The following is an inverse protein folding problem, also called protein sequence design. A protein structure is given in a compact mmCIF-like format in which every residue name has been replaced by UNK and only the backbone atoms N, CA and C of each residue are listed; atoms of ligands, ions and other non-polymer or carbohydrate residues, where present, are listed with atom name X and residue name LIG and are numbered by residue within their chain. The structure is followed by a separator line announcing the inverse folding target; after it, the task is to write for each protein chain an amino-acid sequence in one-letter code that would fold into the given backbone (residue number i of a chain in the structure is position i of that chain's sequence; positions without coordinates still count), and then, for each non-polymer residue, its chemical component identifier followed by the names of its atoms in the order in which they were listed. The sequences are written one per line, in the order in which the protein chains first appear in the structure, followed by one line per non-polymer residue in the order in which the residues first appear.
data_IF_362078660047
#
_entry.id   IF_362078660047
#
_cell.length_a   1.000
_cell.length_b   1.000
_cell.length_c   1.000
_cell.angle_alpha   90.00
_cell.angle_beta   90.00
_cell.angle_gamma   90.00
#
_symmetry.space_group_name_H-M   'P 1'
#
loop_
_entity.id
_entity.type
_entity.pdbx_description
1 polymer ?
#
# COMPACT_ATOMS: atom_id res chain seq x y z
N UNK A 1 -5.78 1.49 35.87
CA UNK A 1 -6.66 2.56 34.69
C UNK A 1 -7.59 2.83 34.02
N UNK A 2 -8.56 3.47 34.36
CA UNK A 2 -10.30 3.10 33.03
C UNK A 2 -9.24 3.94 32.03
N UNK A 3 -9.58 3.53 31.04
CA UNK A 3 -9.81 3.72 30.07
C UNK A 3 -10.98 4.68 29.68
N UNK A 4 -10.92 6.18 29.82
CA UNK A 4 -12.08 6.95 29.51
C UNK A 4 -12.15 6.82 27.71
N UNK A 5 -13.27 5.92 27.59
CA UNK A 5 -13.71 6.26 26.08
C UNK A 5 -14.20 7.18 25.56
N UNK A 6 -14.56 8.11 26.26
CA UNK A 6 -14.94 9.49 26.09
C UNK A 6 -13.59 10.55 25.66
N UNK A 7 -12.58 10.28 25.73
CA UNK A 7 -11.54 10.82 25.36
C UNK A 7 -11.22 11.37 24.17
N UNK A 8 -12.29 10.67 22.98
CA UNK A 8 -12.20 11.06 21.78
C UNK A 8 -13.41 11.64 21.32
N UNK A 9 -13.75 12.74 21.25
CA UNK A 9 -14.80 13.54 20.77
C UNK A 9 -16.40 12.84 20.39
N UNK A 10 -16.07 11.88 19.46
CA UNK A 10 -17.46 10.96 19.10
C UNK A 10 -16.84 9.61 18.72
N UNK A 11 -17.26 8.85 19.77
CA UNK A 11 -17.44 7.66 19.30
C UNK A 11 -17.88 6.89 18.36
N UNK A 12 -18.24 7.27 17.46
CA UNK A 12 -19.41 6.90 15.81
C UNK A 12 -17.74 7.33 14.97
N UNK A 13 -17.13 8.72 15.52
CA UNK A 13 -16.60 9.07 13.91
C UNK A 13 -15.67 8.32 13.94
N UNK A 14 -14.96 7.09 13.65
CA UNK A 14 -13.67 6.85 13.11
C UNK A 14 -14.15 5.61 11.89
N UNK A 15 -13.48 4.86 11.64
CA UNK A 15 -13.14 3.92 10.40
C UNK A 15 -12.56 2.84 11.08
N UNK A 16 -12.32 1.67 10.84
CA UNK A 16 -11.42 0.84 11.10
C UNK A 16 -10.01 0.45 9.98
N UNK A 17 -9.07 0.68 10.79
CA UNK A 17 -7.78 0.54 9.90
C UNK A 17 -7.08 -1.06 10.33
N UNK A 18 -6.83 -1.73 9.16
CA UNK A 18 -6.33 -3.04 9.28
C UNK A 18 -4.48 -3.28 10.36
N UNK A 19 -4.29 -3.03 11.02
CA UNK A 19 -2.92 -3.06 11.90
C UNK A 19 -1.76 -3.71 11.08
N UNK A 20 -2.20 -4.40 9.90
CA UNK A 20 -1.21 -4.97 9.07
C UNK A 20 -0.51 -4.43 8.51
N UNK A 21 -1.13 -3.11 8.04
CA UNK A 21 -0.83 -1.80 6.95
C UNK A 21 0.18 -1.61 7.89
N UNK A 22 0.71 -1.38 8.83
CA UNK A 22 2.44 -0.99 9.38
C UNK A 22 3.67 -2.32 9.18
N UNK A 23 3.22 -3.36 9.10
CA UNK A 23 4.06 -4.21 8.70
C UNK A 23 4.62 -4.79 7.28
N UNK A 24 3.56 -4.25 6.32
CA UNK A 24 3.76 -4.80 5.08
C UNK A 24 4.63 -3.55 4.24
N UNK A 25 6.02 -3.19 4.74
CA UNK A 25 6.93 -2.54 3.92
C UNK A 25 6.43 -1.37 2.90
N UNK A 26 4.91 -0.21 3.40
CA UNK A 26 4.61 0.93 2.95
C UNK A 26 5.08 1.84 3.16
N UNK A 27 5.48 2.68 2.85
CA UNK A 27 6.31 4.10 3.28
C UNK A 27 5.13 5.06 4.04
N UNK A 28 4.92 6.38 4.01
CA UNK A 28 4.28 6.97 4.74
C UNK A 28 3.36 7.40 4.03
N UNK A 29 3.91 8.04 2.49
CA UNK A 29 2.68 8.27 1.74
C UNK A 29 1.88 7.12 1.21
N UNK A 30 2.07 6.03 0.92
CA UNK A 30 1.05 4.97 0.64
C UNK A 30 0.28 4.92 1.88
N UNK A 31 0.73 5.06 3.51
CA UNK A 31 0.08 4.69 3.96
C UNK A 31 -1.22 5.67 4.01
N UNK A 32 -0.65 6.98 4.31
CA UNK A 32 -1.70 8.35 3.83
C UNK A 32 -2.86 8.14 3.56
N UNK A 33 -2.09 7.37 1.82
CA UNK A 33 -3.50 7.49 0.67
C UNK A 33 -4.14 6.05 1.18
N UNK A 34 -3.68 5.10 1.63
CA UNK A 34 -4.38 3.84 1.42
C UNK A 34 -5.57 4.49 3.12
N UNK A 35 -5.02 5.04 4.12
CA UNK A 35 -5.96 4.94 5.14
C UNK A 35 -7.07 6.25 4.65
N UNK A 36 -6.76 7.26 3.80
CA UNK A 36 -7.56 7.94 2.72
C UNK A 36 -8.67 7.38 2.56
N UNK A 37 -8.26 6.46 1.61
CA UNK A 37 -9.31 5.38 0.53
C UNK A 37 -9.93 4.54 1.22
N UNK A 38 -9.52 4.23 2.55
CA UNK A 38 -10.40 3.29 3.57
C UNK A 38 -11.59 4.40 4.25
N UNK A 39 -11.33 5.19 4.85
CA UNK A 39 -11.98 6.21 4.99
C UNK A 39 -13.04 6.74 4.28
N UNK A 40 -12.95 6.55 2.61
CA UNK A 40 -13.80 7.07 1.23
C UNK A 40 -14.43 5.70 1.37
N UNK A 41 -14.32 4.75 1.41
CA UNK A 41 -14.68 4.09 1.01
C UNK A 41 -16.25 2.79 1.67
N UNK A 42 -17.24 2.66 0.71
CA UNK A 42 -18.18 2.09 0.98
C UNK A 42 -17.60 0.43 1.84
N UNK A 43 -18.62 0.28 2.79
CA UNK A 43 -18.12 -0.55 3.20
C UNK A 43 -18.57 -2.38 2.90
N UNK A 44 -19.60 -1.84 1.69
CA UNK A 44 -20.56 -2.80 1.04
C UNK A 44 -20.24 -3.97 0.00
N UNK A 45 -18.78 -2.60 -0.73
CA UNK A 45 -18.32 -2.61 -2.20
C UNK A 45 -16.89 -2.45 -2.05
N UNK A 46 -16.41 -2.06 -1.05
CA UNK A 46 -14.98 -1.67 -0.99
C UNK A 46 -14.81 -0.88 -1.90
N UNK A 47 -15.42 0.01 -2.46
CA UNK A 47 -15.20 1.14 -3.45
C UNK A 47 -14.71 2.56 -3.24
N UNK A 48 -14.06 3.85 -3.66
CA UNK A 48 -14.32 4.88 -3.77
C UNK A 48 -13.92 5.63 -5.28
N UNK A 49 -14.86 6.96 -4.61
CA UNK A 49 -13.82 7.40 -6.49
C UNK A 49 -13.29 9.06 -5.76
N UNK A 50 -13.08 9.12 -5.03
CA UNK A 50 -12.31 10.64 -4.74
C UNK A 50 -11.83 10.96 -5.95
N UNK A 51 -11.66 12.34 -6.59
CA UNK A 51 -10.30 13.40 -7.09
C UNK A 51 -9.32 13.07 -6.94
N UNK A 52 -8.26 13.20 -7.38
CA UNK A 52 -6.37 13.83 -7.18
C UNK A 52 -6.70 14.97 -6.12
N UNK A 53 -7.09 15.99 -6.62
CA UNK A 53 -7.56 16.92 -6.01
C UNK A 53 -8.05 16.87 -4.75
N UNK A 54 -9.60 15.95 -4.25
CA UNK A 54 -9.99 15.87 -2.71
C UNK A 54 -8.81 15.07 -2.17
N UNK A 55 -8.38 13.92 -2.57
CA UNK A 55 -7.05 12.73 -2.02
C UNK A 55 -5.94 13.88 -1.48
N UNK A 56 -5.32 14.99 -2.44
CA UNK A 56 -4.17 15.91 -1.91
C UNK A 56 -4.25 16.88 -1.02
N UNK A 57 -6.07 17.42 -1.29
CA UNK A 57 -6.18 18.40 0.18
C UNK A 57 -6.42 17.40 1.39
N UNK A 58 -6.69 16.07 1.68
CA UNK A 58 -6.72 15.57 2.73
C UNK A 58 -5.56 15.66 3.33
N UNK A 59 -5.28 14.97 2.30
CA UNK A 59 -3.06 14.02 2.91
C UNK A 59 -2.09 14.80 2.66
N UNK A 60 -2.29 16.15 1.83
CA UNK A 60 -1.49 17.43 2.08
C UNK A 60 -0.31 17.18 0.88
N UNK A 61 -1.05 16.69 -0.38
CA UNK A 61 -0.14 16.28 -1.22
C UNK A 61 -0.59 16.80 -2.90
N UNK A 62 0.49 17.13 -3.77
CA UNK A 62 -0.03 17.46 -5.12
C UNK A 62 -0.48 16.51 -6.12
N UNK A 63 -1.36 16.73 -6.84
CA UNK A 63 -2.12 15.76 -7.41
C UNK A 63 -0.78 14.79 -8.35
N UNK A 64 0.12 15.39 -8.39
CA UNK A 64 1.47 14.03 -9.15
C UNK A 64 1.88 13.31 -8.12
N UNK A 65 2.17 13.79 -6.80
CA UNK A 65 2.44 12.91 -5.68
C UNK A 65 1.26 12.11 -5.15
N UNK A 66 0.18 12.59 -5.03
CA UNK A 66 -1.08 11.44 -5.25
C UNK A 66 -0.98 10.47 -6.02
N UNK A 67 -0.90 10.71 -7.79
CA UNK A 67 -0.93 9.87 -8.85
C UNK A 67 0.37 8.98 -8.48
N UNK A 68 1.68 9.17 -8.25
CA UNK A 68 2.70 8.11 -7.61
C UNK A 68 2.55 7.76 -6.81
N UNK A 69 1.82 7.50 -5.52
CA UNK A 69 1.32 6.65 -4.46
C UNK A 69 0.02 5.83 -4.80
N UNK A 70 -0.86 6.42 -5.80
CA UNK A 70 -1.68 5.69 -6.32
C UNK A 70 -1.29 4.69 -7.18
N UNK A 71 -0.53 5.08 -7.99
CA UNK A 71 0.59 4.34 -9.30
C UNK A 71 1.36 2.53 -8.23
N UNK A 72 1.67 3.42 -7.10
CA UNK A 72 2.50 2.61 -6.29
C UNK A 72 1.73 1.41 -5.35
N UNK A 73 -0.07 2.02 -4.66
CA UNK A 73 -0.19 0.71 -3.93
C UNK A 73 -1.02 0.20 -5.10
N UNK A 74 -1.26 0.45 -6.17
CA UNK A 74 -1.80 -0.21 -7.68
C UNK A 74 -0.94 -1.38 -7.41
N UNK A 75 0.70 -1.04 -8.02
CA UNK A 75 1.68 -1.84 -8.20
C UNK A 75 1.62 -3.36 -7.12
N UNK A 76 1.77 -2.65 -5.79
CA UNK A 76 1.94 -3.48 -4.82
C UNK A 76 0.39 -4.25 -4.75
N UNK A 77 -0.17 -3.97 -5.06
CA UNK A 77 -1.45 -5.19 -4.80
C UNK A 77 -2.70 -4.42 -4.11
N UNK A 78 -2.57 -3.50 -3.06
CA UNK A 78 -3.49 -3.27 -2.23
C UNK A 78 -4.83 -2.35 -2.78
N UNK A 79 -4.89 -1.72 -3.33
CA UNK A 79 -5.80 -0.73 -4.78
C UNK A 79 -6.10 -1.83 -6.23
N UNK A 80 -7.03 -2.03 -6.73
CA UNK A 80 -7.50 -1.82 -7.80
C UNK A 80 -8.24 -0.46 -8.49
N UNK A 81 -7.85 0.43 -9.81
CA UNK A 81 -8.28 1.46 -10.36
C UNK A 81 -8.90 0.97 -11.79
N UNK A 82 -9.95 1.87 -11.61
CA UNK A 82 -10.93 1.79 -13.45
C UNK A 82 -11.01 3.21 -13.20
N UNK A 83 -11.15 3.80 -14.73
CA UNK A 83 -11.54 4.91 -15.29
C UNK A 83 -12.91 5.30 -15.05
N UNK A 84 -13.49 6.17 -14.72
CA UNK A 84 -14.96 6.95 -15.01
C UNK A 84 -15.18 7.53 -16.24
N UNK A 85 -16.15 7.69 -16.63
CA UNK A 85 -16.84 8.88 -17.47
C UNK A 85 -18.02 8.98 -16.77
N UNK A 86 -17.69 10.04 -17.06
CA UNK A 86 -19.03 11.60 -16.32
C UNK A 86 -19.77 11.87 -17.58
N UNK A 87 -21.01 11.73 -17.53
CA UNK A 87 -21.77 13.27 -18.66
C UNK A 87 -22.27 14.19 -18.40
N UNK A 88 -21.81 14.97 -19.23
CA UNK A 88 -22.20 16.67 -18.63
C UNK A 88 -23.77 16.86 -19.29
N UNK A 89 -24.35 18.19 -18.66
CA UNK A 89 -25.71 18.45 -19.14
C UNK A 89 -25.71 18.54 -21.14
N UNK A 90 -24.85 18.76 -21.36
CA UNK A 90 -24.76 18.84 -22.70
C UNK A 90 -24.60 17.52 -23.69
N UNK A 91 -24.85 16.43 -23.05
CA UNK A 91 -24.45 15.36 -23.85
C UNK A 91 -23.28 14.17 -23.59
N UNK A 92 -21.79 15.55 -23.41
CA UNK A 92 -20.42 15.25 -23.69
C UNK A 92 -19.93 14.14 -22.51
N UNK A 93 -19.19 13.45 -22.94
CA UNK A 93 -18.67 11.91 -21.75
C UNK A 93 -17.30 12.92 -21.78
N UNK A 94 -17.01 12.88 -20.32
CA UNK A 94 -15.80 13.44 -19.76
C UNK A 94 -14.99 12.28 -18.75
N UNK A 95 -13.92 12.07 -19.04
CA UNK A 95 -13.10 11.20 -17.47
C UNK A 95 -13.62 12.05 -16.54
N UNK A 96 -14.21 11.06 -15.61
CA UNK A 96 -14.51 11.51 -14.09
C UNK A 96 -13.35 10.61 -13.10
N UNK A 97 -13.10 11.17 -12.12
CA UNK A 97 -12.38 10.72 -10.85
C UNK A 97 -12.24 8.80 -11.22
N UNK A 98 -10.76 8.44 -11.09
CA UNK A 98 -10.83 7.14 -10.73
C UNK A 98 -11.48 6.35 -9.85
N UNK A 99 -12.17 5.29 -10.41
CA UNK A 99 -12.68 4.29 -9.16
C UNK A 99 -11.83 3.31 -8.42
N UNK A 100 -11.58 3.67 -7.19
CA UNK A 100 -10.96 2.48 -6.82
C UNK A 100 -11.36 1.64 -5.97
N UNK A 101 -11.19 0.13 -6.11
CA UNK A 101 -11.40 -0.85 -5.15
C UNK A 101 -10.15 -1.18 -4.17
N UNK A 102 -10.38 -1.16 -2.82
CA UNK A 102 -9.63 -1.76 -2.23
C UNK A 102 -9.54 -3.20 -1.55
N UNK A 103 -7.88 -3.76 -1.65
CA UNK A 103 -8.23 -5.40 -1.96
C UNK A 103 -7.86 -5.97 -0.18
N UNK A 104 -8.65 -7.25 -0.16
CA UNK A 104 -7.89 -7.47 1.41
C UNK A 104 -6.92 -7.67 1.57
N UNK A 105 -6.68 -6.96 2.78
CA UNK A 105 -5.12 -6.92 3.41
C UNK A 105 -4.30 -8.73 3.87
N UNK A 106 -5.65 -9.69 4.28
CA UNK A 106 -4.87 -11.09 5.07
C UNK A 106 -4.30 -11.80 3.54
N UNK A 107 -4.77 -11.93 2.43
CA UNK A 107 -3.52 -12.20 1.44
C UNK A 107 -2.65 -11.52 0.97
N UNK A 108 -2.68 -9.96 1.29
CA UNK A 108 -1.09 -9.62 0.83
C UNK A 108 -0.34 -9.29 1.75
N UNK A 109 -0.61 -9.64 3.17
CA UNK A 109 0.25 -10.03 4.25
C UNK A 109 0.46 -11.34 4.09
N UNK A 110 0.20 -12.30 3.80
CA UNK A 110 0.47 -13.90 3.55
C UNK A 110 1.87 -13.59 2.58
N UNK A 111 1.37 -13.25 1.04
CA UNK A 111 2.23 -13.10 0.43
C UNK A 111 3.24 -12.53 0.42
N UNK A 112 3.36 -11.35 1.73
CA UNK A 112 4.86 -10.75 2.19
C UNK A 112 5.52 -11.90 2.76
N UNK A 113 4.82 -12.08 4.03
CA UNK A 113 5.74 -13.14 4.71
C UNK A 113 6.39 -14.38 3.68
N UNK A 114 5.58 -14.54 2.81
CA UNK A 114 6.18 -15.41 2.20
C UNK A 114 7.58 -15.41 1.07
N UNK A 115 6.71 -14.15 0.63
CA UNK A 115 8.66 -13.57 0.06
C UNK A 115 9.33 -13.38 1.01
N UNK A 116 9.26 -12.56 2.28
CA UNK A 116 10.39 -12.35 3.00
C UNK A 116 11.03 -13.96 3.79
N UNK A 117 10.62 -15.08 3.58
CA UNK A 117 10.81 -16.04 3.87
C UNK A 117 11.58 -17.19 2.68
N UNK A 118 11.49 -16.41 1.51
CA UNK A 118 12.54 -16.95 0.40
C UNK A 118 13.25 -16.05 0.53
N UNK A 119 13.28 -15.27 0.68
CA UNK A 119 14.48 -13.68 0.35
C UNK A 119 15.35 -14.39 1.30
N UNK A 120 14.86 -14.29 2.75
CA UNK A 120 15.97 -14.66 3.99
C UNK A 120 16.61 -16.50 3.86
N UNK A 121 15.71 -17.26 2.97
CA UNK A 121 16.34 -18.52 2.93
C UNK A 121 17.58 -18.69 1.70
N UNK A 122 17.22 -17.60 0.95
CA UNK A 122 17.98 -17.56 -0.64
C UNK A 122 19.67 -16.80 0.38
N UNK A 123 19.31 -15.85 1.20
CA UNK A 123 20.42 -15.00 1.67
C UNK A 123 21.35 -16.45 2.43
N UNK A 124 20.40 -17.23 3.30
CA UNK A 124 21.19 -18.23 3.72
C UNK A 124 22.22 -19.47 3.13
N UNK A 125 21.28 -20.08 2.07
CA UNK A 125 22.10 -20.57 0.89
C UNK A 125 23.24 -20.10 0.55
N UNK A 126 23.02 -18.58 -0.04
CA UNK A 126 24.41 -17.65 -0.51
C UNK A 126 25.49 -17.86 0.55
N UNK A 127 25.21 -17.18 2.20
CA UNK A 127 25.82 -17.41 3.20
C UNK A 127 26.57 -19.11 3.56
N UNK A 128 26.06 -19.65 3.02
CA UNK A 128 26.43 -21.48 3.24
C UNK A 128 27.25 -22.03 2.16
N UNK A 129 27.11 -21.54 0.88
CA UNK A 129 27.53 -21.51 -0.07
C UNK A 129 28.82 -21.19 0.09
N UNK A 130 29.03 -19.63 0.36
CA UNK A 130 30.37 -18.52 0.57
C UNK A 130 31.41 -19.69 1.50
N UNK A 131 30.80 -19.76 2.62
CA UNK A 131 31.44 -20.43 3.93
C UNK A 131 32.30 -22.02 3.47
N UNK A 132 31.16 -22.90 2.84
CA UNK A 132 31.90 -24.10 1.76
C UNK A 132 32.70 -23.79 1.09
N UNK A 133 32.97 -22.45 0.29
CA UNK A 133 33.73 -21.75 -0.33
C UNK A 133 35.60 -21.12 -0.07
N UNK A 134 35.39 -20.46 1.08
CA UNK A 134 36.27 -20.46 1.49
C UNK A 134 36.79 -21.22 2.24
N UNK A 135 36.56 -22.32 2.68
CA UNK A 135 36.98 -23.94 3.35
C UNK A 135 37.54 -24.39 2.53
N UNK A 136 37.23 -24.80 1.08
CA UNK A 136 37.64 -25.15 0.61
C UNK A 136 39.14 -24.09 -0.17
N UNK A 137 39.65 -23.38 0.22
CA UNK A 137 40.73 -22.32 -0.10
C UNK A 137 40.43 -21.27 -1.17
N UNK A 138 39.22 -21.52 -1.57
CA UNK A 138 38.90 -20.31 -2.43
C UNK A 138 39.16 -18.42 -2.37
N UNK A 139 39.13 -17.98 -2.56
CA UNK A 139 38.62 -16.08 -2.69
C UNK A 139 37.70 -15.60 -3.37
N UNK A 140 36.50 -15.35 -2.48
CA UNK A 140 35.92 -14.32 -2.97
C UNK A 140 36.72 -13.05 -3.93
N UNK A 141 36.57 -12.95 -4.87
CA UNK A 141 36.96 -11.65 -6.08
C UNK A 141 35.75 -10.41 -4.62
N UNK A 142 36.37 -9.37 -4.42
CA UNK A 142 35.52 -8.13 -4.15
C UNK A 142 35.59 -7.42 -4.87
N UNK A 143 35.15 -7.85 -6.32
CA UNK A 143 35.16 -6.76 -7.26
C UNK A 143 33.83 -7.48 -7.82
N UNK A 144 32.96 -7.95 -7.54
CA UNK A 144 31.99 -9.07 -7.95
C UNK A 144 30.42 -8.39 -7.09
N UNK A 145 30.98 -7.83 -5.72
CA UNK A 145 29.86 -6.84 -5.42
C UNK A 145 29.64 -5.34 -6.13
N UNK A 146 28.55 -6.20 -6.66
CA UNK A 146 27.87 -4.48 -7.25
C UNK A 146 25.82 -5.35 -7.01
#
# INVERSE_FOLDING_TARGET
MRYDLNRRDNPGDFFPMPKAVFRLGLDYGEIALLCFLMYCEDRKTFQCHPSYATIGSAIGMSNNTVKKYVDSLEKKGFIYTEPTMVRTRDGRAHNGSLQYTLQPIKPLEEAYFEKQIREAEARMRYQNATKKFEKKGGKLDEAVNV
#
